data_IF_212665487026
#
_entry.id   IF_212665487026
#
_cell.length_a   1.000
_cell.length_b   1.000
_cell.length_c   1.000
_cell.angle_alpha   90.00
_cell.angle_beta   90.00
_cell.angle_gamma   90.00
#
_symmetry.space_group_name_H-M   'P 1'
#
loop_
_entity.id
_entity.type
_entity.pdbx_description
1 polymer ?
#
# COMPACT_ATOMS: atom_id res chain seq x y z
N UNK A 1 13.36 -17.39 -10.09
CA UNK A 1 14.38 -16.35 -10.18
C UNK A 1 13.48 -15.41 -11.34
N UNK A 2 13.70 -14.17 -11.46
CA UNK A 2 13.19 -13.79 -12.64
C UNK A 2 14.28 -12.82 -13.24
N UNK A 3 14.29 -12.84 -14.11
CA UNK A 3 15.39 -12.13 -15.37
C UNK A 3 15.66 -10.64 -14.80
N UNK A 4 17.42 -11.01 -13.93
CA UNK A 4 18.36 -9.91 -13.48
C UNK A 4 17.43 -9.70 -12.07
N UNK A 5 17.52 -10.28 -11.57
CA UNK A 5 16.84 -10.47 -10.14
C UNK A 5 16.46 -11.72 -9.18
N UNK A 6 15.95 -11.71 -7.92
CA UNK A 6 15.40 -12.39 -7.66
C UNK A 6 13.79 -12.11 -7.00
N UNK A 7 12.97 -13.23 -6.72
CA UNK A 7 11.74 -12.88 -6.33
C UNK A 7 11.22 -13.81 -5.08
N UNK A 8 11.29 -13.00 -3.97
CA UNK A 8 11.45 -13.52 -2.66
C UNK A 8 9.86 -13.93 -2.16
N UNK A 9 9.38 -14.82 -1.65
CA UNK A 9 7.84 -15.36 -2.00
C UNK A 9 7.61 -15.98 -0.35
N UNK A 10 7.19 -14.77 0.53
CA UNK A 10 6.23 -15.37 1.90
C UNK A 10 5.07 -15.96 1.70
N UNK A 11 5.19 -17.04 2.12
CA UNK A 11 3.51 -18.12 1.87
C UNK A 11 2.96 -17.92 3.84
N UNK A 12 1.64 -17.48 3.66
CA UNK A 12 0.60 -17.90 5.04
C UNK A 12 -0.62 -18.64 4.25
N UNK A 13 -0.55 -19.25 4.95
CA UNK A 13 -1.83 -20.04 5.38
C UNK A 13 -3.30 -19.60 6.36
N UNK A 14 -4.47 -19.70 5.64
CA UNK A 14 -5.31 -19.24 6.69
C UNK A 14 -5.89 -20.74 7.25
N UNK A 15 -6.13 -21.48 8.40
CA UNK A 15 -6.69 -23.20 8.11
C UNK A 15 -8.39 -23.01 8.17
N UNK A 16 -8.52 -21.92 8.74
CA UNK A 16 -9.84 -21.69 8.93
C UNK A 16 -10.99 -21.59 7.36
N UNK A 17 -10.32 -20.67 6.68
CA UNK A 17 -10.95 -20.61 5.08
C UNK A 17 -10.17 -20.84 4.41
N UNK A 18 -9.37 -22.42 4.13
CA UNK A 18 -8.40 -22.42 3.27
C UNK A 18 -7.22 -21.32 2.17
N UNK A 19 -7.31 -20.08 2.52
CA UNK A 19 -6.70 -19.43 1.74
C UNK A 19 -5.35 -19.42 1.82
N UNK A 20 -4.31 -19.26 0.61
CA UNK A 20 -3.03 -19.17 0.84
C UNK A 20 -2.55 -18.07 0.21
N UNK A 21 -1.72 -17.01 0.82
CA UNK A 21 -1.57 -15.84 0.62
C UNK A 21 0.05 -15.66 0.33
N UNK A 22 0.63 -15.48 -0.69
CA UNK A 22 1.80 -15.55 -1.09
C UNK A 22 2.36 -13.65 -1.51
N UNK A 23 2.94 -13.02 -0.31
CA UNK A 23 3.67 -12.39 -0.64
C UNK A 23 5.36 -12.39 -1.25
N UNK A 24 5.18 -11.71 -2.80
CA UNK A 24 6.15 -11.73 -3.87
C UNK A 24 6.93 -10.24 -3.13
N UNK A 25 8.18 -10.58 -3.06
CA UNK A 25 8.77 -9.38 -2.79
C UNK A 25 10.36 -9.20 -4.26
N UNK A 26 9.95 -8.93 -4.96
CA UNK A 26 11.29 -8.86 -6.06
C UNK A 26 12.28 -7.36 -6.22
N UNK A 27 13.37 -7.99 -6.16
CA UNK A 27 14.57 -7.49 -6.10
C UNK A 27 15.32 -7.50 -7.30
N UNK A 28 15.93 -6.40 -7.64
CA UNK A 28 16.56 -5.80 -8.93
C UNK A 28 17.92 -6.14 -8.92
N UNK A 29 18.88 -6.47 -9.54
CA UNK A 29 20.59 -6.62 -9.33
C UNK A 29 20.96 -5.32 -9.70
N UNK A 30 20.19 -4.13 -10.16
CA UNK A 30 21.03 -2.95 -10.68
C UNK A 30 20.01 -1.58 -10.41
N UNK A 31 18.74 -2.44 -9.54
CA UNK A 31 17.67 -1.71 -9.20
C UNK A 31 17.63 -1.41 -7.39
N UNK A 32 17.58 -0.09 -6.65
CA UNK A 32 17.03 0.08 -4.89
C UNK A 32 16.24 0.00 -5.18
N UNK A 33 15.12 -0.28 -6.31
CA UNK A 33 13.72 -0.43 -6.19
C UNK A 33 13.31 -2.27 -5.62
N UNK A 34 12.07 -2.20 -5.16
CA UNK A 34 11.65 -3.09 -4.24
C UNK A 34 10.37 -3.20 -5.40
N UNK A 35 9.68 -4.65 -5.41
CA UNK A 35 8.65 -4.76 -6.24
C UNK A 35 7.63 -5.22 -5.50
N UNK A 36 6.55 -5.13 -5.21
CA UNK A 36 5.53 -5.60 -4.52
C UNK A 36 4.62 -6.56 -5.06
N UNK A 37 3.87 -7.55 -4.66
CA UNK A 37 2.32 -7.81 -5.03
C UNK A 37 1.88 -8.72 -4.46
N UNK A 38 1.06 -9.08 -4.19
CA UNK A 38 0.13 -9.80 -3.53
C UNK A 38 -0.46 -11.60 -4.08
N UNK A 39 -0.36 -12.40 -3.83
CA UNK A 39 -1.29 -13.50 -4.77
C UNK A 39 -1.66 -14.50 -3.52
N UNK A 40 -3.29 -14.45 -3.89
CA UNK A 40 -4.40 -15.19 -3.31
C UNK A 40 -4.75 -16.41 -3.77
N UNK A 41 -4.25 -17.86 -3.34
CA UNK A 41 -4.88 -19.09 -3.79
C UNK A 41 -5.85 -19.17 -2.99
N UNK A 42 -7.37 -19.76 -3.72
CA UNK A 42 -7.95 -21.08 -2.86
C UNK A 42 -8.05 -22.02 -2.68
N UNK A 43 -7.64 -22.54 -1.23
CA UNK A 43 -6.67 -24.33 -1.31
C UNK A 43 -8.29 -24.89 -0.64
N UNK A 44 -9.16 -24.07 0.01
CA UNK A 44 -10.10 -24.45 0.51
C UNK A 44 -11.45 -25.29 -0.25
N UNK A 45 -12.38 -25.89 0.21
CA UNK A 45 -13.39 -26.81 -0.39
C UNK A 45 -14.70 -25.51 -0.69
N UNK A 46 -14.64 -23.89 -0.27
CA UNK A 46 -15.85 -23.14 -0.56
C UNK A 46 -15.43 -22.05 -1.15
N UNK A 47 -16.29 -21.38 -1.78
CA UNK A 47 -16.14 -20.19 -2.50
C UNK A 47 -16.05 -19.25 -1.37
N UNK A 48 -14.81 -18.10 -1.61
CA UNK A 48 -14.42 -17.08 -0.91
C UNK A 48 -14.53 -16.00 -1.78
N UNK A 49 -15.37 -14.58 -0.60
CA UNK A 49 -14.98 -13.42 -1.55
C UNK A 49 -14.16 -12.59 -1.13
N UNK A 50 -13.61 -11.76 -1.45
CA UNK A 50 -12.56 -10.54 -1.23
C UNK A 50 -13.43 -9.73 -1.14
N UNK A 51 -12.93 -8.87 -0.61
CA UNK A 51 -13.48 -7.27 -0.76
C UNK A 51 -12.73 -6.45 -0.39
N UNK A 52 -10.94 -6.73 0.05
CA UNK A 52 -9.98 -5.94 -0.09
C UNK A 52 -8.64 -6.82 0.12
N UNK A 53 -7.82 -6.58 -0.83
CA UNK A 53 -7.03 -6.82 -1.10
C UNK A 53 -5.49 -5.69 -1.26
N UNK A 54 -4.60 -5.51 -0.31
CA UNK A 54 -3.59 -4.27 -0.81
C UNK A 54 -2.37 -5.24 -1.60
N UNK A 55 -1.60 -4.57 -2.69
CA UNK A 55 -0.66 -4.76 -2.85
C UNK A 55 0.78 -4.75 -2.00
N UNK A 56 0.55 -3.92 -1.25
CA UNK A 56 1.74 -3.89 -0.16
C UNK A 56 0.74 -3.13 0.98
N UNK A 57 1.58 -3.63 2.52
CA UNK A 57 1.37 -3.08 3.63
C UNK A 57 2.05 -3.32 4.46
N UNK A 58 2.91 -2.13 4.50
CA UNK A 58 4.25 -1.90 5.53
C UNK A 58 3.28 -1.48 7.15
N UNK A 59 3.73 -2.24 8.21
CA UNK A 59 3.24 -1.70 9.57
C UNK A 59 4.67 -1.14 10.13
N UNK A 60 4.31 -0.65 11.06
CA UNK A 60 5.22 0.05 12.11
C UNK A 60 6.13 0.83 11.20
N UNK A 61 6.06 1.59 10.18
CA UNK A 61 6.84 2.49 8.97
C UNK A 61 6.09 3.82 9.77
N UNK A 62 7.42 5.28 9.60
CA UNK A 62 8.94 4.82 10.08
C UNK A 62 9.11 4.09 11.30
N UNK A 63 9.47 3.08 11.66
CA UNK A 63 10.30 2.98 13.09
C UNK A 63 11.01 3.95 13.65
N UNK A 64 10.27 5.09 14.36
CA UNK A 64 10.84 6.68 15.06
C UNK A 64 10.23 6.31 16.14
N UNK A 65 11.18 6.08 17.37
CA UNK A 65 10.44 6.42 18.83
C UNK A 65 10.21 7.73 18.82
N UNK A 66 9.96 8.73 18.21
CA UNK A 66 9.92 10.18 18.52
C UNK A 66 8.39 10.07 17.93
N UNK A 67 7.51 9.39 17.03
CA UNK A 67 6.60 9.50 16.73
C UNK A 67 6.26 9.47 15.21
N UNK A 68 5.10 10.56 15.07
CA UNK A 68 4.76 11.45 13.91
C UNK A 68 5.28 12.39 13.34
N UNK A 69 6.28 13.10 14.17
CA UNK A 69 6.99 14.37 13.82
C UNK A 69 7.71 14.39 13.14
N UNK A 70 8.11 15.17 12.47
CA UNK A 70 8.98 15.33 10.83
C UNK A 70 9.05 14.77 9.78
N UNK A 71 7.45 13.87 9.80
CA UNK A 71 7.36 12.88 8.52
C UNK A 71 6.30 13.67 7.70
N UNK A 72 6.57 13.61 6.36
CA UNK A 72 5.61 14.20 5.34
C UNK A 72 5.33 13.67 4.06
N UNK A 73 4.15 13.45 3.96
CA UNK A 73 3.24 12.91 2.48
C UNK A 73 3.83 13.45 1.56
N UNK A 74 4.49 13.41 0.23
CA UNK A 74 4.12 14.24 -1.10
C UNK A 74 3.03 13.72 -1.47
N UNK A 75 2.24 14.07 -2.72
CA UNK A 75 1.53 13.76 -3.67
C UNK A 75 1.10 14.32 -4.57
N UNK A 76 0.73 14.07 -5.99
CA UNK A 76 0.96 14.54 -7.39
C UNK A 76 -0.42 14.75 -7.84
N UNK A 77 -1.29 15.80 -7.87
CA UNK A 77 -2.26 16.27 -8.67
C UNK A 77 -2.24 15.57 -10.24
N UNK A 78 -3.36 15.28 -10.35
CA UNK A 78 -3.54 15.31 -11.94
C UNK A 78 -4.93 15.51 -12.67
N UNK A 79 -5.66 16.63 -12.18
CA UNK A 79 -6.98 17.19 -12.86
C UNK A 79 -6.38 17.71 -13.95
N UNK A 80 -7.66 18.39 -14.61
CA UNK A 80 -6.98 19.65 -15.49
C UNK A 80 -6.78 21.17 -15.10
N UNK A 81 -5.52 21.21 -15.84
CA UNK A 81 -4.96 22.28 -15.88
C UNK A 81 -4.13 22.12 -14.36
N UNK A 82 -3.87 20.96 -13.63
CA UNK A 82 -2.84 21.09 -12.48
C UNK A 82 -2.42 19.55 -13.23
N UNK A 83 -1.90 19.05 -14.03
CA UNK A 83 -1.12 18.19 -13.81
C UNK A 83 -0.09 18.14 -13.87
N UNK A 84 0.34 17.39 -12.64
CA UNK A 84 1.89 16.74 -12.21
C UNK A 84 2.15 18.00 -10.75
N UNK A 85 1.18 18.51 -10.14
CA UNK A 85 0.91 19.71 -9.31
C UNK A 85 1.57 18.78 -8.16
N UNK A 86 2.68 19.43 -6.78
CA UNK A 86 3.09 18.43 -6.20
C UNK A 86 2.65 19.09 -4.75
N UNK A 87 1.89 18.21 -4.23
CA UNK A 87 1.66 18.77 -2.58
C UNK A 87 2.32 18.01 -1.56
N UNK A 88 2.53 18.79 -0.62
CA UNK A 88 3.50 18.22 0.61
C UNK A 88 2.51 18.70 1.80
N UNK A 89 2.44 17.79 2.70
CA UNK A 89 1.70 17.74 3.78
C UNK A 89 2.64 16.90 4.85
N UNK A 90 2.64 18.10 6.30
CA UNK A 90 2.68 17.08 7.44
C UNK A 90 1.90 16.14 8.03
N UNK A 91 2.36 15.05 8.54
CA UNK A 91 1.02 14.11 9.31
C UNK A 91 0.33 14.97 10.00
N UNK A 92 0.72 15.96 10.76
CA UNK A 92 -0.04 16.90 11.74
C UNK A 92 -1.45 17.69 11.11
N UNK A 93 -0.95 17.97 9.52
CA UNK A 93 -1.82 18.45 8.73
C UNK A 93 -2.87 17.36 7.97
N UNK A 94 -2.68 16.61 8.59
CA UNK A 94 -3.24 15.24 7.66
C UNK A 94 -4.11 14.69 9.27
N UNK A 95 -4.44 15.35 10.14
CA UNK A 95 -4.29 14.98 11.64
C UNK A 95 -4.02 13.48 12.05
N UNK A 96 -3.30 13.22 11.41
CA UNK A 96 -2.45 11.74 11.85
C UNK A 96 -1.52 12.47 13.01
N UNK A 97 -1.83 12.16 14.37
CA UNK A 97 -0.91 12.29 15.75
C UNK A 97 -0.64 11.08 16.46
N UNK A 98 0.25 11.13 17.21
CA UNK A 98 0.83 9.76 17.46
C UNK A 98 0.08 8.97 18.72
N UNK A 99 -0.85 9.69 19.10
CA UNK A 99 -2.16 9.36 19.90
C UNK A 99 -3.74 8.84 19.17
N UNK A 100 -3.89 9.17 17.66
CA UNK A 100 -5.00 9.31 17.57
C UNK A 100 -4.97 7.93 16.62
N UNK A 101 -6.60 7.48 16.31
CA UNK A 101 -6.59 6.37 15.02
C UNK A 101 -7.58 6.96 14.19
N UNK A 102 -6.34 7.82 13.28
CA UNK A 102 -6.78 8.45 12.07
C UNK A 102 -6.13 7.87 10.61
N UNK A 103 -6.60 8.15 9.88
CA UNK A 103 -6.13 8.03 8.71
C UNK A 103 -6.25 8.94 7.25
N UNK A 104 -5.41 9.06 6.30
CA UNK A 104 -5.56 10.16 5.26
C UNK A 104 -5.52 8.71 4.10
N UNK A 105 -6.53 9.42 3.03
CA UNK A 105 -6.02 8.43 2.05
C UNK A 105 -6.54 9.20 0.54
N UNK A 106 -5.67 9.11 -0.41
CA UNK A 106 -5.71 9.11 -1.50
C UNK A 106 -6.01 8.03 -3.02
N UNK A 107 -7.28 8.11 -3.40
CA UNK A 107 -8.07 7.30 -3.98
C UNK A 107 -8.29 7.71 -5.61
N UNK A 108 -8.25 6.82 -6.73
CA UNK A 108 -8.65 7.36 -8.25
C UNK A 108 -10.13 5.88 -8.44
N UNK A 109 -11.27 6.44 -8.72
CA UNK A 109 -12.40 5.44 -9.21
C UNK A 109 -13.45 5.13 -10.03
N UNK A 110 -12.83 4.50 -10.78
CA UNK A 110 -13.41 4.05 -12.41
C UNK A 110 -12.17 3.99 -13.47
N UNK A 111 -12.24 4.23 -14.62
CA UNK A 111 -11.31 3.61 -15.86
C UNK A 111 -10.25 4.58 -16.02
N UNK A 112 -10.48 5.69 -15.41
CA UNK A 112 -9.70 7.06 -15.71
C UNK A 112 -8.74 7.03 -14.15
N UNK A 113 -7.57 6.32 -14.34
CA UNK A 113 -6.80 6.17 -13.23
C UNK A 113 -6.40 7.26 -12.67
N UNK A 114 -5.73 8.49 -13.39
CA UNK A 114 -4.61 9.71 -12.97
C UNK A 114 -5.89 11.06 -12.71
N UNK A 115 -7.49 10.48 -12.46
CA UNK A 115 -8.29 11.85 -13.34
C UNK A 115 -7.92 12.35 -11.89
N UNK A 116 -7.54 12.66 -10.55
CA UNK A 116 -7.41 13.42 -9.58
C UNK A 116 -6.29 13.44 -9.33
N UNK A 117 -5.60 12.43 -9.60
CA UNK A 117 -4.21 12.14 -8.67
C UNK A 117 -3.50 11.08 -9.42
N UNK A 118 -1.78 11.29 -9.07
CA UNK A 118 -1.19 10.49 -9.90
C UNK A 118 -0.67 9.10 -8.82
N UNK A 119 -0.94 8.16 -9.22
CA UNK A 119 -0.84 6.42 -7.92
C UNK A 119 0.76 6.63 -7.82
N UNK A 120 1.67 7.86 -7.29
CA UNK A 120 2.48 7.94 -6.89
C UNK A 120 2.74 9.36 -5.50
N UNK A 121 3.52 8.54 -4.52
CA UNK A 121 3.74 8.63 -3.20
C UNK A 121 5.16 8.94 -3.08
N UNK A 122 5.41 9.93 -2.12
CA UNK A 122 6.58 10.16 -1.35
C UNK A 122 6.76 10.41 0.19
N UNK A 123 6.67 9.18 0.96
CA UNK A 123 6.99 10.16 2.64
C UNK A 123 8.56 10.27 2.54
N UNK A 124 8.38 11.51 3.47
CA UNK A 124 9.65 11.96 3.69
C UNK A 124 9.81 11.77 5.31
N UNK A 125 10.96 11.28 5.48
CA UNK A 125 11.42 11.40 6.88
C UNK A 125 12.49 12.82 7.02
N UNK A 126 12.09 13.90 7.63
CA UNK A 126 12.73 14.67 7.59
C UNK A 126 14.11 14.97 8.59
N UNK A 127 13.86 13.90 9.99
CA UNK A 127 14.54 14.12 10.81
C UNK A 127 15.97 13.09 10.61
N UNK A 128 15.80 12.19 9.81
CA UNK A 128 16.77 11.61 9.04
C UNK A 128 17.30 11.28 7.82
N UNK A 129 16.42 12.38 7.01
CA UNK A 129 16.71 12.64 5.52
C UNK A 129 16.46 11.44 4.88
N UNK A 130 15.30 10.79 4.90
CA UNK A 130 15.43 9.20 4.03
C UNK A 130 13.87 9.44 3.62
N UNK A 131 14.06 9.42 2.57
CA UNK A 131 12.37 9.42 1.49
C UNK A 131 12.24 7.97 0.84
N UNK A 132 10.97 7.55 0.98
CA UNK A 132 10.47 6.10 0.57
C UNK A 132 9.49 6.84 -0.24
N UNK A 133 9.77 6.20 -1.88
CA UNK A 133 8.69 6.59 -3.02
C UNK A 133 8.12 5.43 -3.08
N UNK A 134 6.76 5.08 -3.48
CA UNK A 134 5.62 4.60 -3.70
C UNK A 134 5.11 4.50 -5.07
N UNK A 135 4.79 3.32 -5.93
CA UNK A 135 4.42 3.95 -7.46
C UNK A 135 3.33 2.09 -7.70
N UNK A 136 2.21 2.94 -7.32
CA UNK A 136 1.20 1.66 -7.84
C UNK A 136 1.01 1.60 -9.64
N UNK A 137 1.40 0.26 -10.16
CA UNK A 137 1.23 -0.08 -11.29
C UNK A 137 -0.10 -0.53 -11.78
N UNK A 138 -1.16 0.09 -12.00
CA UNK A 138 -2.21 -0.35 -12.15
C UNK A 138 -3.37 0.36 -13.57
N UNK A 139 -3.73 0.25 -13.82
CA UNK A 139 -4.97 0.94 -14.83
C UNK A 139 -6.44 0.62 -14.62
N UNK A 140 -6.60 0.58 -13.13
CA UNK A 140 -7.72 0.12 -12.69
C UNK A 140 -8.27 1.47 -11.67
N UNK A 141 -9.01 1.29 -10.58
CA UNK A 141 -9.62 1.95 -9.11
C UNK A 141 -8.75 1.18 -8.65
N UNK A 142 -8.17 2.75 -7.64
CA UNK A 142 -6.97 2.24 -6.84
C UNK A 142 -7.28 3.01 -5.37
N UNK A 143 -6.33 3.13 -4.36
CA UNK A 143 -5.78 3.63 -3.02
C UNK A 143 -4.93 3.26 -2.56
N UNK A 144 -4.53 4.80 -2.14
CA UNK A 144 -3.31 4.62 -1.12
C UNK A 144 -3.54 5.24 0.22
N UNK A 145 -3.22 4.88 1.26
CA UNK A 145 -3.84 5.11 2.74
C UNK A 145 -2.49 4.97 3.54
N UNK A 146 -2.17 5.92 3.96
CA UNK A 146 -1.12 6.17 5.55
C UNK A 146 -2.41 6.41 7.05
N UNK A 147 -1.97 5.77 7.74
CA UNK A 147 -2.46 6.01 9.17
C UNK A 147 -1.95 5.61 10.04
N UNK A 148 -2.46 5.77 11.33
CA UNK A 148 -1.79 5.04 12.32
C UNK A 148 -2.62 3.49 13.19
N UNK A 149 -1.55 2.95 13.09
CA UNK A 149 -2.53 1.50 14.41
C UNK A 149 -2.81 1.78 15.45
N UNK A 150 -3.64 1.37 16.33
CA UNK A 150 -3.89 1.08 17.91
C UNK A 150 -2.41 1.05 18.70
N UNK A 151 -2.59 1.94 19.59
CA UNK A 151 -1.29 1.46 20.91
C UNK A 151 -1.24 0.62 21.57
N UNK A 152 -0.43 0.06 21.09
CA UNK A 152 -0.26 -1.69 21.34
C UNK A 152 0.48 -1.97 23.11
N UNK A 153 -0.48 -1.91 24.18
CA UNK A 153 0.84 -2.55 25.35
C UNK A 153 1.77 -1.02 25.75
N UNK A 154 0.73 0.45 25.87
CA UNK A 154 1.11 1.28 25.64
C UNK A 154 2.59 2.07 25.21
N UNK A 155 2.45 1.39 24.06
CA UNK A 155 3.91 2.09 23.32
C UNK A 155 3.07 2.62 22.60
N UNK A 156 3.63 4.04 21.60
CA UNK A 156 3.06 4.90 21.20
C UNK A 156 2.34 4.20 19.69
N UNK A 157 1.36 5.07 18.71
CA UNK A 157 0.68 4.73 17.65
C UNK A 157 1.75 4.07 16.73
N UNK A 158 1.44 3.23 15.88
CA UNK A 158 2.34 2.50 14.90
C UNK A 158 2.06 3.05 13.31
N UNK A 159 2.81 3.82 12.85
CA UNK A 159 2.30 4.10 10.95
C UNK A 159 2.33 2.99 10.75
N UNK A 160 1.03 3.14 9.54
CA UNK A 160 0.99 1.95 8.67
C UNK A 160 0.32 2.67 7.25
N UNK A 161 1.42 2.16 6.45
CA UNK A 161 1.48 2.69 4.93
C UNK A 161 0.59 1.47 4.08
N UNK A 162 0.08 1.69 2.92
CA UNK A 162 -0.83 0.50 2.18
C UNK A 162 -1.29 1.52 1.12
N UNK A 163 -1.52 0.45 -0.08
CA UNK A 163 -1.70 0.83 -1.24
C UNK A 163 -2.01 -0.44 -2.31
N UNK A 164 -2.93 -0.03 -3.44
CA UNK A 164 -3.30 -1.21 -4.46
C UNK A 164 -4.46 -0.97 -4.80
N UNK A 165 -5.66 -1.85 -4.81
CA UNK A 165 -6.82 -1.44 -5.20
C UNK A 165 -7.69 -0.83 -4.81
N UNK A 166 -8.51 -0.09 -4.75
CA UNK A 166 -9.72 -0.14 -4.01
C UNK A 166 -10.24 -1.23 -3.43
N UNK A 167 -11.45 -0.72 -2.77
CA UNK A 167 -11.82 -1.75 -1.59
C UNK A 167 -13.07 -1.64 -1.90
N UNK A 168 -14.55 -2.60 -1.22
CA UNK A 168 -16.14 -2.90 -1.20
C UNK A 168 -16.53 -1.70 -1.27
N UNK A 169 -15.83 -0.91 0.44
CA UNK A 169 -16.06 0.41 0.52
C UNK A 169 -16.31 1.55 0.02
N UNK A 170 -15.12 1.59 -0.70
CA UNK A 170 -14.27 2.41 -1.91
C UNK A 170 -14.09 1.94 -3.39
N UNK A 171 -15.17 2.37 -3.84
CA UNK A 171 -15.37 1.99 -5.76
C UNK A 171 -15.73 0.56 -5.62
N UNK A 172 -16.27 -0.35 -4.95
CA UNK A 172 -17.53 -1.11 -4.99
C UNK A 172 -16.75 -2.45 -5.27
N UNK A 173 -15.40 -2.71 -5.03
CA UNK A 173 -14.58 -3.90 -5.58
C UNK A 173 -14.67 -5.00 -4.89
N UNK A 174 -14.99 -6.10 -5.38
CA UNK A 174 -15.11 -7.34 -4.93
C UNK A 174 -14.47 -8.58 -5.80
N UNK A 175 -14.01 -9.55 -5.31
CA UNK A 175 -13.28 -10.85 -6.38
C UNK A 175 -14.05 -12.17 -5.33
N UNK A 176 -14.86 -13.05 -5.78
CA UNK A 176 -15.19 -14.69 -6.41
C UNK A 176 -13.84 -15.36 -6.22
N UNK A 177 -13.22 -15.99 -5.25
CA UNK A 177 -12.61 -17.19 -5.52
C UNK A 177 -13.15 -18.71 -5.78
N UNK A 178 -13.87 -19.21 -5.89
CA UNK A 178 -13.58 -20.58 -6.23
C UNK A 178 -12.90 -21.68 -5.37
N UNK A 179 -12.77 -22.60 -5.54
CA UNK A 179 -12.22 -23.61 -5.04
C UNK A 179 -10.95 -23.40 -6.36
N UNK A 180 -9.55 -23.64 -6.31
CA UNK A 180 -8.46 -24.06 -7.00
C UNK A 180 -8.21 -22.37 -7.69
N UNK A 181 -9.01 -21.93 -7.18
CA UNK A 181 -8.84 -19.80 -8.00
C UNK A 181 -7.79 -19.52 -7.27
N UNK A 182 -6.80 -18.53 -8.20
CA UNK A 182 -6.06 -17.92 -8.19
C UNK A 182 -6.26 -16.15 -8.10
N UNK A 183 -6.09 -15.01 -7.03
CA UNK A 183 -6.07 -13.52 -7.16
C UNK A 183 -4.43 -13.10 -7.83
N UNK A 184 -4.18 -12.26 -8.36
CA UNK A 184 -3.20 -11.35 -8.04
C UNK A 184 -3.60 -9.83 -8.01
N UNK A 185 -3.12 -8.97 -6.94
CA UNK A 185 -2.59 -8.40 -7.41
C UNK A 185 -2.04 -6.94 -8.42
N UNK A 186 -2.50 -5.87 -8.77
CA UNK A 186 -1.44 -5.43 -9.27
C UNK A 186 0.03 -5.17 -8.36
N UNK A 187 1.27 -4.69 -9.32
CA UNK A 187 2.45 -4.21 -8.71
C UNK A 187 2.11 -2.73 -8.30
N UNK A 188 2.95 -3.02 -6.96
CA UNK A 188 3.31 -1.69 -6.55
C UNK A 188 5.29 -1.69 -6.29
N UNK A 189 5.58 -0.70 -6.70
CA UNK A 189 7.24 -0.53 -6.66
C UNK A 189 7.12 0.60 -5.78
N UNK A 190 8.39 0.44 -4.81
CA UNK A 190 9.34 1.26 -3.86
C UNK A 190 10.43 1.12 -4.07
N UNK A 191 10.60 2.59 -3.17
CA UNK A 191 11.99 2.88 -3.36
C UNK A 191 13.16 3.62 -2.23
N UNK A 192 13.89 3.46 -1.83
CA UNK A 192 14.48 3.88 -0.69
C UNK A 192 16.01 4.64 -0.93
N UNK A 193 15.67 6.09 -0.40
CA UNK A 193 17.01 6.85 -0.82
C UNK A 193 17.18 7.71 0.92
#
# INVERSE_FOLDING_TARGET
PIPGGIDNIAVLNDPLTGLEVRYHYQVYDDSPALVRFTEIVNRGTREVCLDHVSSFCLGNYPYQPCGTDGIYLHYFRSCWCYEGSHYEKSLADLEIYNNSRTSFSVESVGTWVCKDYIPFFIVEQRNTGLFTAFQLELSESWRFEIGNCEPQNGKPCRLYIQGGMTNRTHGGWERKLRPGEAFVTPKASMAVT
#
